data_IF_032679671590
#
_entry.id   IF_032679671590
#
_cell.length_a   1.000
_cell.length_b   1.000
_cell.length_c   1.000
_cell.angle_alpha   90.00
_cell.angle_beta   90.00
_cell.angle_gamma   90.00
#
_symmetry.space_group_name_H-M   'P 1'
#
loop_
_entity.id
_entity.type
_entity.pdbx_description
1 polymer ?
#
# COMPACT_ATOMS: atom_id res chain seq x y z
N UNK A 1 43.04 6.46 -12.10
CA UNK A 1 42.22 6.91 -12.87
C UNK A 1 40.39 6.83 -12.90
N UNK A 2 40.60 8.23 -11.94
CA UNK A 2 38.83 8.26 -11.62
C UNK A 2 37.67 8.07 -13.16
N UNK A 3 37.01 7.06 -13.28
CA UNK A 3 36.25 7.16 -14.34
C UNK A 3 35.14 8.07 -14.13
N UNK A 4 35.12 9.30 -14.61
CA UNK A 4 34.22 10.87 -14.61
C UNK A 4 32.85 9.41 -15.22
N UNK A 5 31.73 9.45 -14.27
CA UNK A 5 30.46 9.20 -14.58
C UNK A 5 29.72 9.59 -15.27
N UNK A 6 29.53 9.93 -16.77
CA UNK A 6 28.86 10.89 -17.65
C UNK A 6 27.57 11.38 -16.81
N UNK A 7 26.93 12.57 -16.60
CA UNK A 7 26.02 13.15 -15.78
C UNK A 7 24.76 12.43 -16.15
N UNK A 8 24.38 11.93 -17.68
CA UNK A 8 23.54 11.10 -17.86
C UNK A 8 23.34 9.90 -17.24
N UNK A 9 24.63 9.24 -16.91
CA UNK A 9 24.62 7.82 -16.18
C UNK A 9 24.03 8.37 -14.56
N UNK A 10 24.88 8.90 -14.31
CA UNK A 10 24.09 9.61 -12.75
C UNK A 10 22.71 9.52 -12.86
N UNK A 11 21.81 10.58 -13.42
CA UNK A 11 20.75 10.88 -13.75
C UNK A 11 19.73 9.83 -13.65
N UNK A 12 19.98 8.77 -14.94
CA UNK A 12 19.42 7.38 -14.83
C UNK A 12 19.09 6.79 -13.94
N UNK A 13 20.37 6.70 -13.01
CA UNK A 13 20.00 5.63 -11.54
C UNK A 13 19.63 6.50 -10.98
N UNK A 14 19.79 7.83 -10.23
CA UNK A 14 18.74 7.90 -9.63
C UNK A 14 17.05 8.03 -10.03
N UNK A 15 16.73 8.04 -10.93
CA UNK A 15 15.64 7.90 -11.73
C UNK A 15 14.86 6.51 -11.21
N UNK A 16 15.66 5.53 -11.40
CA UNK A 16 15.68 4.06 -11.24
C UNK A 16 15.45 4.24 -10.18
N UNK A 17 15.99 4.13 -9.08
CA UNK A 17 15.76 4.23 -7.57
C UNK A 17 15.00 4.88 -7.22
N UNK A 18 14.67 5.79 -7.34
CA UNK A 18 13.52 6.62 -6.95
C UNK A 18 11.91 6.03 -7.41
N UNK A 19 11.65 5.18 -8.46
CA UNK A 19 10.73 4.51 -8.49
C UNK A 19 10.82 3.37 -7.98
N UNK A 20 11.92 2.68 -7.57
CA UNK A 20 11.87 1.40 -6.96
C UNK A 20 11.42 1.69 -5.61
N UNK A 21 11.70 3.03 -4.73
CA UNK A 21 12.11 2.89 -3.64
C UNK A 21 10.19 3.82 -3.64
N UNK A 22 9.85 4.68 -4.18
CA UNK A 22 7.77 5.06 -4.30
C UNK A 22 7.71 3.80 -4.64
N UNK A 23 7.57 3.00 -5.47
CA UNK A 23 7.05 1.39 -5.49
C UNK A 23 7.08 0.55 -4.13
N UNK A 24 7.89 0.45 -3.82
CA UNK A 24 7.97 0.09 -2.20
C UNK A 24 7.12 0.34 -1.04
N UNK A 25 7.28 1.50 -0.80
CA UNK A 25 7.04 2.15 0.31
C UNK A 25 5.13 2.67 -0.68
N UNK A 26 4.97 2.77 -1.70
CA UNK A 26 3.28 2.26 -1.89
C UNK A 26 2.64 0.91 -1.50
N UNK A 27 3.74 -0.41 -1.75
CA UNK A 27 3.71 -1.72 -1.86
C UNK A 27 3.29 -1.90 -0.13
N UNK A 28 4.21 -1.04 1.04
CA UNK A 28 4.07 -1.90 2.17
C UNK A 28 2.85 -1.28 2.80
N UNK A 29 2.39 0.22 2.47
CA UNK A 29 1.33 1.05 2.80
C UNK A 29 -0.26 0.35 1.95
N UNK A 30 0.26 -0.42 1.17
CA UNK A 30 -0.97 -1.31 0.44
C UNK A 30 -1.45 -2.76 1.19
N UNK A 31 -0.25 -3.31 1.21
CA UNK A 31 0.25 -4.84 2.59
C UNK A 31 -0.34 -4.11 3.97
N UNK A 32 -0.08 -2.89 4.32
CA UNK A 32 -0.74 -2.14 5.50
C UNK A 32 -2.39 -2.36 5.41
N UNK A 33 -2.96 -1.62 4.65
CA UNK A 33 -4.37 -1.45 4.33
C UNK A 33 -5.19 -2.45 4.29
N UNK A 34 -4.34 -3.68 3.23
CA UNK A 34 -5.05 -5.05 2.82
C UNK A 34 -5.55 -5.57 4.98
N UNK A 35 -3.93 -5.29 5.82
CA UNK A 35 -4.23 -6.32 6.92
C UNK A 35 -5.28 -5.58 7.74
N UNK A 36 -5.13 -4.24 7.76
CA UNK A 36 -6.61 -3.26 8.51
C UNK A 36 -7.48 -3.58 8.04
N UNK A 37 -7.81 -4.20 7.01
CA UNK A 37 -9.21 -4.53 6.76
C UNK A 37 -9.65 -5.48 6.80
N UNK A 38 -8.83 -6.60 6.89
CA UNK A 38 -8.53 -8.27 7.11
C UNK A 38 -8.36 -8.35 8.92
N UNK A 39 -8.18 -7.21 9.41
CA UNK A 39 -7.95 -7.08 10.98
C UNK A 39 -8.98 -7.19 11.57
N UNK A 40 -10.25 -6.00 10.94
CA UNK A 40 -11.05 -5.12 11.30
C UNK A 40 -12.45 -6.79 10.60
N UNK A 41 -12.44 -7.53 9.75
CA UNK A 41 -12.80 -8.42 9.53
C UNK A 41 -12.94 -9.09 10.60
N UNK A 42 -11.81 -10.20 10.97
CA UNK A 42 -11.32 -10.45 12.32
C UNK A 42 -11.96 -10.22 13.36
N UNK A 43 -11.98 -8.80 13.88
CA UNK A 43 -12.68 -7.98 15.08
C UNK A 43 -14.02 -8.14 14.82
N UNK A 44 -14.98 -8.04 13.81
CA UNK A 44 -16.56 -8.50 13.70
C UNK A 44 -16.59 -9.84 13.77
N UNK A 45 -15.82 -10.67 13.66
CA UNK A 45 -16.18 -12.62 13.51
C UNK A 45 -15.56 -12.57 15.48
N UNK A 46 -15.45 -11.38 16.37
CA UNK A 46 -15.39 -11.65 17.69
C UNK A 46 -14.00 -12.42 17.78
N UNK A 47 -12.91 -12.49 17.06
CA UNK A 47 -12.04 -12.78 17.16
C UNK A 47 -10.99 -14.33 17.23
N UNK A 48 -12.49 -15.20 16.81
CA UNK A 48 -12.79 -16.81 16.81
C UNK A 48 -12.26 -17.07 15.23
N UNK A 49 -11.87 -18.14 15.19
CA UNK A 49 -11.67 -18.85 13.83
C UNK A 49 -12.95 -19.36 12.72
N UNK A 50 -13.82 -20.00 13.78
CA UNK A 50 -15.08 -20.41 13.43
C UNK A 50 -15.97 -19.12 13.22
N UNK A 51 -16.24 -18.29 13.97
CA UNK A 51 -16.69 -16.85 13.59
C UNK A 51 -16.46 -16.15 12.27
N UNK A 52 -14.51 -16.16 11.64
CA UNK A 52 -14.65 -15.89 10.85
C UNK A 52 -14.98 -16.46 9.64
N UNK A 53 -15.04 -17.81 9.71
CA UNK A 53 -15.60 -18.71 8.47
C UNK A 53 -16.49 -18.83 8.21
N UNK A 54 -17.27 -18.84 9.57
CA UNK A 54 -19.14 -18.21 9.24
C UNK A 54 -19.36 -17.17 8.29
N UNK A 55 -18.42 -16.33 8.78
CA UNK A 55 -18.93 -14.72 8.14
C UNK A 55 -18.40 -14.37 6.93
N UNK A 56 -17.05 -15.17 6.67
CA UNK A 56 -16.51 -15.62 5.64
C UNK A 56 -17.71 -16.22 4.56
N UNK A 57 -18.29 -17.30 4.78
CA UNK A 57 -19.04 -18.69 4.22
C UNK A 57 -20.49 -17.57 3.75
N UNK A 58 -20.97 -16.60 4.92
CA UNK A 58 -22.39 -15.90 4.98
C UNK A 58 -21.87 -14.47 3.96
N UNK A 59 -21.10 -14.01 3.87
CA UNK A 59 -20.34 -13.08 2.61
C UNK A 59 -20.20 -13.64 1.14
N UNK A 60 -19.58 -15.33 1.34
CA UNK A 60 -19.54 -15.44 -0.15
C UNK A 60 -20.90 -16.19 -0.36
N UNK A 61 -21.64 -16.33 0.08
CA UNK A 61 -22.56 -17.09 -0.24
C UNK A 61 -24.10 -16.17 -1.10
N UNK A 62 -23.89 -14.65 -0.09
CA UNK A 62 -24.89 -13.84 -0.60
C UNK A 62 -24.24 -12.87 -1.20
N UNK A 63 -22.92 -13.01 -1.56
CA UNK A 63 -22.20 -12.28 -2.85
C UNK A 63 -22.38 -13.02 -4.13
N UNK A 64 -22.14 -14.82 -3.98
CA UNK A 64 -22.35 -15.32 -5.16
C UNK A 64 -24.23 -15.51 -5.95
N UNK A 65 -24.75 -15.36 -4.95
CA UNK A 65 -26.99 -14.81 -4.93
C UNK A 65 -27.07 -13.98 -5.75
N UNK A 66 -26.21 -12.93 -5.16
CA UNK A 66 -26.48 -11.58 -5.65
C UNK A 66 -26.27 -11.45 -7.20
N UNK A 67 -27.20 -10.26 -7.72
CA UNK A 67 -26.99 -9.84 -9.09
C UNK A 67 -26.25 -9.07 -9.55
N UNK A 68 -25.94 -9.64 -10.82
CA UNK A 68 -24.68 -8.36 -11.43
C UNK A 68 -24.35 -7.31 -10.98
N UNK A 69 -25.22 -6.33 -10.74
CA UNK A 69 -25.21 -5.02 -10.26
C UNK A 69 -24.56 -4.68 -8.94
N UNK A 70 -25.50 -5.86 -7.77
CA UNK A 70 -25.01 -6.00 -6.46
C UNK A 70 -23.66 -6.55 -6.31
N UNK A 71 -22.90 -7.10 -7.01
CA UNK A 71 -21.71 -7.35 -7.08
C UNK A 71 -20.62 -6.18 -7.11
N UNK A 72 -21.03 -5.48 -8.26
CA UNK A 72 -20.48 -4.61 -8.63
C UNK A 72 -20.12 -3.27 -7.51
N UNK A 73 -21.23 -2.80 -6.83
CA UNK A 73 -22.00 -1.96 -5.87
C UNK A 73 -20.72 -2.80 -4.88
N UNK A 74 -20.95 -3.94 -4.33
CA UNK A 74 -20.11 -4.23 -3.20
C UNK A 74 -18.36 -4.46 -3.34
N UNK A 75 -18.21 -4.53 -4.49
CA UNK A 75 -16.63 -4.38 -5.24
C UNK A 75 -16.20 -2.82 -5.22
N UNK A 76 -16.81 -1.91 -5.31
CA UNK A 76 -16.54 -0.65 -5.89
C UNK A 76 -16.31 -0.34 -4.15
N UNK A 77 -17.62 -0.81 -2.93
CA UNK A 77 -17.51 0.06 -1.54
C UNK A 77 -15.89 -0.87 -1.06
N UNK A 78 -15.94 -1.87 -1.39
CA UNK A 78 -14.64 -2.67 -0.93
C UNK A 78 -13.59 -2.16 -1.48
N UNK A 79 -12.94 -1.55 -2.43
CA UNK A 79 -12.44 -0.80 -3.23
C UNK A 79 -12.11 0.73 -2.93
N UNK A 80 -13.58 1.29 -2.25
CA UNK A 80 -13.27 2.52 -1.76
C UNK A 80 -12.69 2.77 -0.38
N UNK A 81 -13.31 1.59 0.41
CA UNK A 81 -12.88 1.53 1.92
C UNK A 81 -11.53 1.14 2.08
N UNK A 82 -10.87 0.18 0.69
CA UNK A 82 -9.51 0.37 1.15
C UNK A 82 -8.48 1.32 0.22
N UNK A 83 -9.18 1.81 -0.36
CA UNK A 83 -8.43 3.56 -0.82
C UNK A 83 -8.04 4.73 -0.09
N UNK A 84 -9.66 4.45 1.29
CA UNK A 84 -9.02 5.02 2.07
C UNK A 84 -8.19 5.03 3.15
N UNK A 85 -8.09 3.78 3.60
CA UNK A 85 -7.27 3.32 4.45
C UNK A 85 -5.95 3.24 3.78
N UNK A 86 -5.68 3.18 2.73
CA UNK A 86 -4.82 3.33 1.98
C UNK A 86 -4.18 4.87 1.58
N UNK A 87 -4.97 5.49 1.47
CA UNK A 87 -4.32 7.21 1.23
C UNK A 87 -4.03 7.86 2.75
N UNK A 88 -4.92 7.04 3.80
CA UNK A 88 -4.27 7.94 5.02
C UNK A 88 -3.02 7.45 5.41
N UNK A 89 -3.00 6.00 5.34
CA UNK A 89 -1.52 5.30 5.75
C UNK A 89 -0.66 6.33 4.70
N UNK A 90 -0.88 6.08 3.37
CA UNK A 90 0.34 7.39 2.60
C UNK A 90 0.63 8.59 3.17
N UNK A 91 -0.55 9.58 3.58
CA UNK A 91 -0.13 10.45 4.14
C UNK A 91 0.52 10.50 5.04
N UNK A 92 -0.04 9.81 5.73
CA UNK A 92 0.56 9.54 7.50
C UNK A 92 2.51 9.05 7.19
N UNK A 93 2.55 8.77 6.24
CA UNK A 93 3.79 7.83 6.67
C UNK A 93 4.94 9.01 5.13
N UNK A 94 4.29 9.71 4.74
CA UNK A 94 4.94 10.63 3.96
C UNK A 94 5.63 11.58 3.96
N UNK A 95 5.53 11.84 5.52
CA UNK A 95 6.93 12.93 5.94
C UNK A 95 8.11 11.63 5.77
N UNK A 96 7.74 10.53 6.15
CA UNK A 96 9.60 9.16 6.32
C UNK A 96 9.84 9.17 4.45
N UNK A 97 8.96 9.46 3.88
CA UNK A 97 9.42 9.20 2.40
C UNK A 97 10.16 10.83 2.22
N UNK A 98 9.85 11.84 2.61
CA UNK A 98 10.54 13.17 2.40
C UNK A 98 11.76 13.25 3.00
N UNK A 99 11.71 12.71 4.17
CA UNK A 99 13.07 12.65 4.83
C UNK A 99 14.07 11.75 4.09
N UNK A 100 13.70 10.94 3.51
CA UNK A 100 14.52 10.16 2.53
C UNK A 100 14.77 10.75 1.09
N UNK A 101 14.05 11.27 0.69
CA UNK A 101 14.12 12.44 -0.15
C UNK A 101 15.06 13.49 -0.10
N UNK A 102 15.14 14.26 1.30
CA UNK A 102 15.99 15.08 1.54
C UNK A 102 17.14 14.56 1.86
N UNK A 103 17.29 13.53 2.49
CA UNK A 103 19.11 12.80 3.11
C UNK A 103 19.31 12.48 1.69
N UNK A 104 18.94 11.78 0.69
CA UNK A 104 19.95 11.63 -0.81
C UNK A 104 20.04 12.63 -1.58
N UNK A 105 19.81 14.30 -1.19
CA UNK A 105 20.21 14.80 -2.29
C UNK A 105 20.90 15.63 -1.40
N UNK A 106 21.29 15.78 0.29
CA UNK A 106 23.00 16.53 0.67
C UNK A 106 24.16 15.10 0.41
N UNK A 107 25.01 15.75 -0.02
CA UNK A 107 26.26 15.09 -0.19
C UNK A 107 26.77 15.33 0.75
N UNK A 108 27.39 14.78 1.66
CA UNK A 108 27.98 14.44 2.73
C UNK A 108 29.14 15.22 2.41
N UNK A 109 29.68 16.05 2.83
CA UNK A 109 30.61 17.22 3.23
C UNK A 109 31.52 16.28 3.74
N UNK A 110 32.69 16.07 2.95
CA UNK A 110 33.42 15.66 3.92
C UNK A 110 34.49 16.41 4.65
N UNK A 111 34.58 16.42 5.88
CA UNK A 111 35.43 16.89 7.01
C UNK A 111 36.79 16.44 6.83
#
# INVERSE_FOLDING_TARGET
MEATRSPRQSRRSSFFYWTIALGAWAFINALAALGLLIGLFILMANASFEGFFREGLNLSEHYLSAPHAARAEFAMVVFVAFDLVFAVLCLSRLSALRHAAASAISPSTPS
#
